data_IF_046470922725
#
_entry.id   IF_046470922725
#
_cell.length_a   1.000
_cell.length_b   1.000
_cell.length_c   1.000
_cell.angle_alpha   90.00
_cell.angle_beta   90.00
_cell.angle_gamma   90.00
#
_symmetry.space_group_name_H-M   'P 1'
#
loop_
_entity.id
_entity.type
_entity.pdbx_description
1 polymer ?
#
# COMPACT_ATOMS: atom_id res chain seq x y z
N UNK A 1 14.46 26.77 29.65
CA UNK A 1 13.02 26.10 28.42
C UNK A 1 14.36 24.69 28.19
N UNK A 2 14.04 24.28 28.59
CA UNK A 2 14.66 22.79 27.85
C UNK A 2 14.35 23.06 26.06
N UNK A 3 15.47 23.22 25.91
CA UNK A 3 14.92 23.24 23.57
C UNK A 3 14.16 21.73 23.60
N UNK A 4 13.37 21.48 23.19
CA UNK A 4 12.85 20.16 22.54
C UNK A 4 13.93 19.62 21.56
N UNK A 5 14.04 18.30 21.64
CA UNK A 5 14.81 17.78 21.19
C UNK A 5 14.36 17.93 19.38
N UNK A 6 14.96 18.48 18.74
CA UNK A 6 14.25 18.23 17.47
C UNK A 6 14.15 17.06 16.75
N UNK A 7 12.83 16.50 16.33
CA UNK A 7 12.50 15.18 15.66
C UNK A 7 13.11 14.06 14.84
N UNK A 8 13.49 15.57 13.96
CA UNK A 8 14.42 14.09 12.40
C UNK A 8 15.90 14.43 12.72
N UNK A 9 16.63 14.78 13.73
CA UNK A 9 17.46 14.73 14.76
C UNK A 9 17.68 13.62 15.38
N UNK A 10 16.78 13.13 16.24
CA UNK A 10 16.16 12.15 17.21
C UNK A 10 15.98 10.88 16.57
N UNK A 11 15.40 10.64 15.32
CA UNK A 11 14.72 10.00 14.24
C UNK A 11 16.30 9.55 13.52
N UNK A 12 16.74 10.25 12.86
CA UNK A 12 18.54 9.55 12.27
C UNK A 12 19.42 9.21 13.41
N UNK A 13 19.48 9.91 14.51
CA UNK A 13 19.68 8.96 15.36
C UNK A 13 19.57 7.65 15.64
N UNK A 14 18.17 7.25 15.97
CA UNK A 14 17.74 6.21 16.32
C UNK A 14 17.83 5.22 15.03
N UNK A 15 17.52 5.40 13.86
CA UNK A 15 17.87 4.67 12.55
C UNK A 15 19.71 4.48 12.47
N UNK A 16 20.17 5.34 12.64
CA UNK A 16 21.97 4.82 12.70
C UNK A 16 22.60 3.98 13.20
N UNK A 17 21.52 3.43 14.29
CA UNK A 17 22.18 2.61 15.12
C UNK A 17 21.66 1.04 15.23
N UNK A 18 20.63 0.97 14.54
CA UNK A 18 19.56 -0.43 14.25
C UNK A 18 20.54 -1.19 13.29
N UNK A 19 20.76 -2.31 14.07
CA UNK A 19 21.67 -3.27 12.74
C UNK A 19 20.41 -4.54 12.44
N UNK A 20 21.02 -5.05 11.86
CA UNK A 20 20.31 -6.30 10.80
C UNK A 20 19.69 -7.17 11.80
N UNK A 21 21.05 -7.69 12.60
CA UNK A 21 21.08 -9.09 14.05
C UNK A 21 19.91 -8.26 15.03
N UNK A 22 19.35 -6.79 15.32
CA UNK A 22 18.54 -6.35 16.25
C UNK A 22 17.08 -6.38 15.77
N UNK A 23 16.39 -6.88 14.17
CA UNK A 23 15.05 -6.82 14.18
C UNK A 23 14.04 -8.17 14.09
N UNK A 24 13.22 -7.65 14.97
CA UNK A 24 12.63 -9.19 15.47
C UNK A 24 12.45 -9.60 14.23
N UNK A 25 12.00 -11.17 14.46
CA UNK A 25 11.92 -12.56 13.31
C UNK A 25 10.68 -11.93 12.68
N UNK A 26 9.85 -11.64 14.25
CA UNK A 26 8.44 -11.32 13.66
C UNK A 26 8.24 -9.99 12.56
N UNK A 27 8.94 -8.78 12.76
CA UNK A 27 9.36 -7.89 11.66
C UNK A 27 10.04 -8.74 10.23
N UNK A 28 10.63 -9.28 10.71
CA UNK A 28 11.41 -9.67 9.22
C UNK A 28 10.09 -10.51 8.74
N UNK A 29 9.94 -11.58 8.89
CA UNK A 29 8.68 -12.22 8.47
C UNK A 29 7.83 -11.15 8.13
N UNK A 30 7.41 -10.48 8.38
CA UNK A 30 6.44 -8.94 7.71
C UNK A 30 6.72 -8.77 6.53
N UNK A 31 7.85 -8.05 6.71
CA UNK A 31 8.87 -7.64 5.69
C UNK A 31 8.82 -8.48 4.42
N UNK A 32 9.76 -9.61 4.52
CA UNK A 32 9.39 -10.44 3.22
C UNK A 32 7.71 -10.68 2.81
N UNK A 33 7.04 -10.88 3.49
CA UNK A 33 5.74 -11.08 3.22
C UNK A 33 5.03 -9.27 2.42
N UNK A 34 5.34 -8.45 2.61
CA UNK A 34 5.15 -7.07 2.13
C UNK A 34 6.09 -7.40 0.68
N UNK A 35 7.57 -7.59 1.09
CA UNK A 35 8.02 -7.63 -0.53
C UNK A 35 7.86 -8.40 -1.39
N UNK A 36 6.87 -9.70 -1.17
CA UNK A 36 6.55 -10.69 -1.91
C UNK A 36 5.54 -10.37 -2.18
N UNK A 37 4.28 -9.86 -1.59
CA UNK A 37 3.20 -8.92 -2.33
C UNK A 37 3.39 -7.60 -3.19
N UNK A 38 4.45 -6.96 -2.92
CA UNK A 38 4.51 -5.32 -3.74
C UNK A 38 5.10 -6.17 -4.80
N UNK A 39 5.77 -6.85 -4.89
CA UNK A 39 6.39 -7.28 -5.99
C UNK A 39 5.06 -8.06 -6.87
N UNK A 40 4.64 -9.01 -6.12
CA UNK A 40 3.23 -9.53 -7.25
C UNK A 40 2.01 -8.55 -7.58
N UNK A 41 2.32 -7.29 -7.31
CA UNK A 41 1.10 -6.46 -7.65
C UNK A 41 1.41 -5.81 -8.56
N UNK A 42 3.06 -5.47 -8.48
CA UNK A 42 3.35 -5.02 -9.77
C UNK A 42 3.36 -5.46 -11.10
N UNK A 43 4.02 -6.98 -11.16
CA UNK A 43 3.44 -7.84 -12.27
C UNK A 43 2.35 -8.33 -12.96
N UNK A 44 1.53 -7.89 -11.44
CA UNK A 44 -0.21 -7.83 -12.45
C UNK A 44 0.14 -6.06 -12.89
N UNK A 45 0.22 -5.58 -12.70
CA UNK A 45 0.47 -3.82 -13.45
C UNK A 45 0.95 -3.99 -14.80
N UNK A 46 2.12 -4.61 -15.04
CA UNK A 46 3.20 -4.75 -15.83
C UNK A 46 2.57 -4.37 -17.41
N UNK A 47 1.42 -4.82 -17.52
CA UNK A 47 0.56 -4.79 -19.21
C UNK A 47 -0.57 -3.83 -19.51
N UNK A 48 -0.94 -2.76 -17.86
CA UNK A 48 -1.64 -2.04 -17.91
C UNK A 48 -1.08 -0.27 -19.23
N UNK A 49 -1.90 -0.14 -19.32
CA UNK A 49 -1.87 1.36 -20.21
C UNK A 49 -1.07 2.56 -19.49
N UNK A 50 -1.20 2.60 -18.14
CA UNK A 50 -0.33 3.32 -17.47
C UNK A 50 0.89 3.11 -17.43
N UNK A 51 1.45 1.26 -17.69
CA UNK A 51 2.60 1.28 -17.29
C UNK A 51 3.36 1.53 -18.89
N UNK A 52 2.82 1.22 -20.06
CA UNK A 52 3.27 1.80 -21.43
C UNK A 52 3.51 3.08 -21.20
N UNK A 53 2.64 4.04 -20.81
CA UNK A 53 3.19 5.75 -20.63
C UNK A 53 4.24 5.76 -20.33
N UNK A 54 4.38 5.43 -18.85
CA UNK A 54 5.65 5.76 -17.94
C UNK A 54 6.56 4.85 -18.76
N UNK A 55 6.90 3.48 -19.54
CA UNK A 55 8.21 2.69 -20.00
C UNK A 55 8.19 4.09 -21.17
N UNK A 56 7.22 4.54 -21.97
CA UNK A 56 7.63 5.39 -23.19
C UNK A 56 8.53 6.65 -22.51
N UNK A 57 7.92 7.34 -20.90
CA UNK A 57 8.84 8.35 -20.32
C UNK A 57 9.88 8.55 -20.01
N UNK A 58 10.27 7.18 -19.90
CA UNK A 58 11.57 6.41 -19.16
C UNK A 58 12.75 6.64 -20.42
N UNK A 59 11.74 6.00 -21.73
CA UNK A 59 12.91 6.25 -22.95
C UNK A 59 13.87 7.16 -22.85
N UNK A 60 13.17 8.58 -22.68
CA UNK A 60 13.17 9.91 -23.23
C UNK A 60 14.25 9.98 -21.81
N UNK A 61 14.47 9.93 -21.05
CA UNK A 61 15.32 10.02 -19.64
C UNK A 61 16.55 9.60 -19.52
N UNK A 62 17.31 8.69 -20.52
CA UNK A 62 18.13 8.45 -21.23
C UNK A 62 18.21 6.49 -20.21
N UNK A 63 19.14 5.91 -21.04
CA UNK A 63 19.12 4.08 -20.43
C UNK A 63 19.90 3.91 -19.15
N UNK A 64 19.41 2.70 -18.78
CA UNK A 64 20.05 2.16 -17.65
C UNK A 64 19.84 0.81 -16.94
N UNK A 65 20.35 0.26 -16.08
CA UNK A 65 20.26 -1.42 -16.01
C UNK A 65 19.68 -1.36 -14.94
N UNK A 66 18.78 -0.63 -14.05
CA UNK A 66 18.08 -1.09 -12.59
C UNK A 66 16.57 -1.66 -13.29
N UNK A 67 16.41 -3.01 -12.84
CA UNK A 67 15.36 -3.92 -13.06
C UNK A 67 14.00 -2.94 -13.30
N UNK A 68 13.22 -2.93 -14.31
CA UNK A 68 11.87 -2.81 -13.88
C UNK A 68 11.34 -3.96 -14.40
N UNK A 69 10.57 -4.36 -13.02
CA UNK A 69 9.99 -6.15 -12.46
C UNK A 69 8.96 -6.03 -14.07
N UNK A 70 9.64 -7.33 -14.04
CA UNK A 70 8.20 -8.24 -15.42
C UNK A 70 8.95 -7.50 -16.61
N UNK A 71 9.62 -6.91 -16.71
CA UNK A 71 10.30 -6.31 -17.85
C UNK A 71 12.15 -7.05 -18.35
N UNK A 72 12.64 -7.33 -19.64
CA UNK A 72 13.54 -7.61 -19.86
C UNK A 72 14.58 -6.41 -19.65
N UNK A 73 14.42 -5.15 -20.26
CA UNK A 73 14.88 -3.73 -20.39
C UNK A 73 15.01 -3.21 -18.93
N UNK A 74 15.77 -2.07 -18.53
CA UNK A 74 16.24 -1.69 -17.42
C UNK A 74 16.01 -0.08 -17.32
N UNK A 75 15.91 0.56 -16.87
CA UNK A 75 16.22 2.04 -17.26
C UNK A 75 17.29 2.97 -15.53
N UNK A 76 17.34 4.07 -15.75
CA UNK A 76 18.12 4.85 -14.52
C UNK A 76 17.17 4.47 -13.18
N UNK A 77 17.76 4.71 -12.21
CA UNK A 77 17.60 4.58 -10.98
C UNK A 77 16.38 5.17 -10.88
N UNK A 78 16.19 6.22 -10.62
CA UNK A 78 14.98 7.05 -10.63
C UNK A 78 13.23 6.48 -11.24
N UNK A 79 13.91 6.46 -12.80
CA UNK A 79 13.05 6.00 -13.34
C UNK A 79 12.10 4.47 -13.13
N UNK A 80 12.93 3.73 -12.95
CA UNK A 80 12.91 2.15 -12.45
C UNK A 80 12.01 2.34 -11.06
N UNK A 81 12.75 3.18 -10.02
CA UNK A 81 11.81 3.07 -8.82
C UNK A 81 10.50 3.92 -9.41
N UNK A 82 9.97 5.09 -10.00
CA UNK A 82 8.99 5.63 -10.48
C UNK A 82 8.08 4.58 -10.97
N UNK A 83 8.65 3.51 -11.70
CA UNK A 83 7.53 2.64 -12.75
C UNK A 83 7.23 1.36 -11.81
N UNK A 84 8.09 1.12 -10.81
CA UNK A 84 8.10 -0.12 -10.07
C UNK A 84 7.06 0.22 -9.21
N UNK A 85 7.24 1.38 -7.83
CA UNK A 85 6.54 1.83 -7.59
C UNK A 85 4.90 2.26 -7.81
N UNK A 86 4.72 2.93 -8.81
CA UNK A 86 3.42 2.84 -9.56
C UNK A 86 2.23 1.78 -9.84
N UNK A 87 3.30 0.50 -11.12
CA UNK A 87 2.72 -0.90 -10.91
C UNK A 87 2.73 -1.39 -9.82
N UNK A 88 3.29 -1.39 -8.77
CA UNK A 88 2.95 -2.00 -7.23
C UNK A 88 1.79 -0.98 -6.83
N UNK A 89 1.23 -0.34 -7.00
CA UNK A 89 -0.23 0.64 -6.16
C UNK A 89 -0.91 0.45 -7.80
N UNK A 90 -1.01 0.21 -8.63
CA UNK A 90 -1.71 0.38 -9.60
C UNK A 90 -3.06 -0.41 -9.62
N UNK A 91 -3.50 -1.61 -9.21
CA UNK A 91 -4.31 -2.01 -9.69
C UNK A 91 -5.09 -2.50 -7.59
N UNK A 92 -4.86 -1.47 -6.77
CA UNK A 92 -4.89 -1.10 -5.44
C UNK A 92 -5.37 -2.56 -4.56
N UNK A 93 -4.32 -3.24 -5.14
CA UNK A 93 -4.36 -4.73 -3.90
C UNK A 93 -3.32 -4.91 -3.33
N UNK A 94 -2.49 -4.04 -3.67
CA UNK A 94 -1.30 -3.68 -1.78
C UNK A 94 -1.57 -3.68 -0.94
N UNK A 95 -0.26 -4.05 -0.36
CA UNK A 95 -0.78 -3.51 1.68
C UNK A 95 -1.06 -2.39 1.68
N UNK A 96 -1.50 -2.61 2.97
CA UNK A 96 -2.31 -0.93 3.96
C UNK A 96 -1.83 -1.34 5.14
N UNK A 97 -1.91 -0.34 5.94
CA UNK A 97 -2.05 -0.23 7.57
C UNK A 97 -2.72 0.57 7.84
N UNK A 98 -3.66 -0.31 8.82
CA UNK A 98 -4.76 -0.05 9.51
C UNK A 98 -4.36 0.66 10.39
N UNK A 99 -5.69 1.92 10.53
CA UNK A 99 -5.74 3.24 11.31
C UNK A 99 -5.35 4.20 10.59
N UNK A 100 -4.37 3.82 9.94
CA UNK A 100 -3.73 5.15 9.01
C UNK A 100 -4.34 4.67 7.58
N UNK A 101 -4.34 5.47 6.28
CA UNK A 101 -4.49 4.71 4.93
C UNK A 101 -3.09 5.07 4.40
N UNK A 102 -2.11 4.54 4.72
CA UNK A 102 -0.64 4.29 4.53
C UNK A 102 -0.31 2.77 3.91
N UNK A 103 0.21 3.03 2.52
CA UNK A 103 0.75 1.82 1.76
C UNK A 103 2.45 1.72 1.22
N UNK A 104 2.97 1.05 2.72
CA UNK A 104 4.29 1.41 2.75
C UNK A 104 5.40 0.35 2.15
N UNK A 105 4.64 -0.91 1.39
CA UNK A 105 4.93 -1.71 0.61
C UNK A 105 5.07 -0.97 -0.77
N UNK A 106 4.68 -0.22 -1.05
CA UNK A 106 4.81 0.48 -2.82
C UNK A 106 5.48 1.75 -3.17
N UNK A 107 5.93 2.04 -1.45
CA UNK A 107 6.98 3.22 -2.06
C UNK A 107 8.43 2.50 -1.19
N UNK A 108 8.11 1.67 -0.12
CA UNK A 108 9.77 1.35 0.50
C UNK A 108 10.04 0.33 -0.40
N UNK A 109 9.70 -0.77 -0.64
CA UNK A 109 10.08 -2.05 -1.66
C UNK A 109 10.92 -1.75 -3.08
N UNK A 110 10.12 -0.93 -3.95
CA UNK A 110 10.87 -0.36 -5.13
C UNK A 110 11.80 0.71 -4.91
N UNK A 111 11.91 1.43 -3.73
CA UNK A 111 12.89 2.25 -3.44
C UNK A 111 14.15 1.82 -3.10
N UNK A 112 13.78 0.44 -2.19
CA UNK A 112 15.20 0.00 -1.60
C UNK A 112 15.68 -0.95 -2.15
N UNK A 113 14.93 -2.01 -3.07
CA UNK A 113 15.71 -2.45 -4.55
C UNK A 113 16.03 -2.21 -5.38
N UNK A 114 15.53 -0.72 -6.43
CA UNK A 114 16.46 0.03 -6.60
C UNK A 114 17.91 0.01 -6.70
N UNK A 115 17.86 1.31 -5.07
CA UNK A 115 19.14 1.43 -4.76
C UNK A 115 20.18 0.69 -4.16
N UNK A 116 19.29 -0.64 -4.18
CA UNK A 116 20.44 -1.64 -3.39
C UNK A 116 21.00 -2.41 -4.88
N UNK A 117 19.94 -2.52 -6.22
CA UNK A 117 20.71 -3.16 -7.26
C UNK A 117 21.50 -2.15 -7.63
N UNK A 118 21.90 -0.86 -7.34
CA UNK A 118 22.70 0.27 -7.51
C UNK A 118 24.22 0.16 -7.13
N UNK A 119 23.60 -0.08 -5.80
CA UNK A 119 25.19 0.06 -4.60
C UNK A 119 25.31 -1.72 -4.62
N UNK A 120 24.94 -2.85 -5.20
CA UNK A 120 25.14 -4.02 -4.76
C UNK A 120 24.99 -4.63 -3.57
N UNK A 121 24.13 -3.85 -3.11
CA UNK A 121 23.77 -4.41 -1.41
C UNK A 121 23.47 -5.71 -1.16
N UNK A 122 23.89 -6.14 0.64
CA UNK A 122 23.24 -6.96 0.78
C UNK A 122 22.21 -7.32 1.02
N UNK A 123 21.79 -8.62 0.97
CA UNK A 123 19.90 -9.10 1.44
C UNK A 123 20.12 -8.52 2.86
N UNK A 124 21.11 -9.10 3.98
CA UNK A 124 20.84 -8.10 5.27
C UNK A 124 20.69 -6.62 5.56
N UNK A 125 21.11 -5.63 4.55
CA UNK A 125 21.02 -4.36 4.90
C UNK A 125 19.79 -3.80 3.83
N UNK A 126 19.45 -4.99 3.06
CA UNK A 126 18.09 -4.34 2.08
C UNK A 126 17.08 -5.05 3.46
N UNK A 127 17.06 -5.68 3.85
CA UNK A 127 16.16 -6.13 5.17
C UNK A 127 16.07 -5.62 6.41
N UNK A 128 17.31 -4.78 6.11
CA UNK A 128 17.15 -3.70 7.97
C UNK A 128 16.45 -2.41 7.00
N UNK A 129 16.45 -2.05 5.64
CA UNK A 129 16.33 -0.68 5.01
C UNK A 129 14.51 -1.15 5.14
N UNK A 130 14.66 -1.85 4.60
CA UNK A 130 12.50 -1.97 3.86
C UNK A 130 12.18 -2.70 5.89
N UNK A 131 12.81 -2.83 6.69
CA UNK A 131 12.32 -2.71 7.86
C UNK A 131 12.06 -1.22 8.80
N UNK A 132 13.37 -0.22 8.77
CA UNK A 132 12.64 1.02 8.64
C UNK A 132 12.19 1.75 8.19
N UNK A 133 12.15 1.22 6.69
CA UNK A 133 11.52 2.36 5.96
C UNK A 133 9.97 1.90 6.22
N UNK A 134 9.27 0.73 6.20
CA UNK A 134 8.12 0.19 6.74
C UNK A 134 7.71 0.70 8.15
N UNK A 135 8.44 -0.07 9.16
CA UNK A 135 8.30 1.58 10.21
C UNK A 135 8.15 2.42 10.62
N UNK A 136 8.78 3.85 9.41
CA UNK A 136 8.80 4.93 9.82
C UNK A 136 7.61 5.70 9.39
N UNK A 137 6.92 4.90 7.84
CA UNK A 137 5.98 5.04 7.23
C UNK A 137 5.09 4.82 8.09
N UNK A 138 4.54 3.97 8.80
CA UNK A 138 3.64 3.59 10.01
C UNK A 138 3.58 4.37 10.93
N UNK A 139 4.57 4.93 11.53
CA UNK A 139 4.28 5.92 12.67
C UNK A 139 4.26 6.88 11.76
N UNK A 140 4.85 7.66 10.99
CA UNK A 140 4.25 9.12 10.26
C UNK A 140 2.71 8.83 10.14
N UNK A 141 2.32 8.06 9.66
CA UNK A 141 0.76 7.59 9.49
C UNK A 141 -0.17 7.31 11.01
N UNK A 142 -0.02 6.90 11.73
CA UNK A 142 0.14 6.76 12.98
C UNK A 142 -0.56 8.47 13.54
N UNK A 143 0.90 9.42 13.47
CA UNK A 143 0.69 10.99 14.13
C UNK A 143 -0.25 11.55 13.09
N UNK A 144 -0.47 11.06 11.78
CA UNK A 144 -1.75 11.97 11.38
C UNK A 144 -3.13 11.61 11.30
N UNK A 145 -2.83 10.34 11.50
CA UNK A 145 -4.24 9.37 11.25
C UNK A 145 -5.14 9.69 9.67
N UNK A 146 -5.99 10.90 9.86
CA UNK A 146 -6.84 10.93 8.83
C UNK A 146 -6.70 12.67 7.94
N UNK A 147 -5.54 13.62 8.87
CA UNK A 147 -5.24 14.59 8.92
C UNK A 147 -5.17 15.12 7.25
N UNK A 148 -3.84 14.72 6.81
CA UNK A 148 -3.53 14.26 5.47
C UNK A 148 -4.46 14.36 4.12
N UNK A 149 -5.27 13.26 4.47
CA UNK A 149 -6.25 12.81 4.00
C UNK A 149 -7.37 14.10 3.87
N UNK A 150 -7.39 14.29 4.66
CA UNK A 150 -9.00 15.61 4.79
C UNK A 150 -7.96 16.42 4.30
N UNK A 151 -6.76 17.57 4.25
CA UNK A 151 -6.35 18.56 3.50
C UNK A 151 -6.08 18.05 2.26
N UNK A 152 -6.64 16.72 1.18
CA UNK A 152 -6.91 16.66 0.04
C UNK A 152 -5.30 15.90 -0.84
N UNK A 153 -4.88 15.38 0.59
CA UNK A 153 -3.19 15.13 0.26
C UNK A 153 -3.58 13.54 -0.43
N UNK A 154 -2.33 12.92 -0.33
CA UNK A 154 -2.56 11.34 -0.53
C UNK A 154 -1.42 11.02 0.68
N UNK A 155 -1.92 10.54 1.57
CA UNK A 155 -0.51 9.93 2.48
C UNK A 155 0.38 9.32 2.54
N UNK A 156 -0.17 8.47 1.31
CA UNK A 156 0.80 7.10 0.75
C UNK A 156 2.19 8.12 0.08
N UNK A 157 2.24 9.32 -0.53
CA UNK A 157 2.25 9.95 -1.22
C UNK A 157 3.68 10.92 -0.55
N UNK A 158 2.66 11.41 0.55
CA UNK A 158 3.68 12.85 1.46
C UNK A 158 4.62 11.94 2.34
N UNK A 159 4.07 10.92 3.30
CA UNK A 159 4.48 10.36 4.24
C UNK A 159 5.63 9.45 3.70
N UNK A 160 5.52 8.96 2.36
CA UNK A 160 6.07 7.75 1.81
C UNK A 160 7.33 8.56 1.38
N UNK A 161 7.50 9.49 0.90
CA UNK A 161 8.62 10.25 0.69
C UNK A 161 9.39 10.28 1.41
N UNK A 162 8.72 10.90 3.04
CA UNK A 162 9.95 10.93 4.40
C UNK A 162 10.29 9.64 4.20
N UNK A 163 9.31 8.50 4.60
CA UNK A 163 9.76 7.08 4.71
C UNK A 163 10.89 6.25 3.74
N UNK A 164 10.58 6.83 2.80
CA UNK A 164 11.61 6.06 1.84
C UNK A 164 12.81 6.59 1.81
N UNK A 165 13.22 8.08 2.31
CA UNK A 165 14.04 9.17 2.04
C UNK A 165 15.28 7.83 3.37
N UNK A 166 14.25 8.17 4.34
CA UNK A 166 14.95 7.42 5.83
C UNK A 166 15.34 5.87 5.61
N UNK A 167 14.66 5.11 4.46
CA UNK A 167 14.91 3.92 4.18
C UNK A 167 16.02 3.52 3.45
N UNK A 168 16.47 4.71 2.75
CA UNK A 168 17.28 5.03 1.57
C UNK A 168 18.73 5.15 2.40
N UNK A 169 18.37 6.43 3.33
CA UNK A 169 19.81 7.05 3.72
C UNK A 169 20.08 6.03 4.95
N UNK A 170 19.36 4.94 5.45
CA UNK A 170 19.89 3.49 6.09
C UNK A 170 20.63 2.93 5.38
N UNK A 171 20.16 2.24 3.73
CA UNK A 171 20.32 1.66 3.01
C UNK A 171 22.03 2.08 2.53
N UNK A 172 22.55 3.51 2.73
CA UNK A 172 23.40 3.94 1.96
C UNK A 172 24.48 4.37 3.41
N UNK A 173 23.92 3.79 4.69
CA UNK A 173 24.76 3.71 5.49
C UNK A 173 24.78 5.09 6.24
N UNK A 174 24.08 6.31 6.18
CA UNK A 174 24.54 7.75 6.14
C UNK A 174 24.43 8.12 7.70
N UNK A 175 25.07 9.21 7.62
CA UNK A 175 25.87 9.75 8.97
C UNK A 175 24.57 10.70 9.62
N UNK A 176 24.05 10.50 10.96
CA UNK A 176 23.03 11.18 11.54
C UNK A 176 22.34 12.51 10.60
N UNK A 177 23.79 13.26 10.73
CA UNK A 177 23.80 14.85 9.79
C UNK A 177 23.27 14.66 8.36
N UNK A 178 23.51 13.59 7.86
CA UNK A 178 23.14 13.43 6.24
C UNK A 178 21.96 12.93 6.32
N UNK A 179 21.53 11.98 7.30
CA UNK A 179 20.05 11.84 7.20
C UNK A 179 19.12 12.68 7.34
N UNK A 180 19.42 13.91 8.77
CA UNK A 180 18.83 14.59 8.85
C UNK A 180 18.75 15.72 7.78
N UNK A 181 19.77 16.03 6.96
CA UNK A 181 19.63 16.97 5.46
C UNK A 181 18.94 15.96 4.62
N UNK A 182 18.63 15.06 4.68
CA UNK A 182 18.43 14.06 3.75
C UNK A 182 16.94 14.08 3.55
N UNK A 183 16.06 14.08 4.98
CA UNK A 183 14.79 14.14 5.03
C UNK A 183 14.72 15.44 5.14
N UNK A 184 15.04 16.72 5.09
CA UNK A 184 14.92 17.98 4.74
C UNK A 184 14.40 18.44 3.66
N UNK A 185 15.88 17.70 2.63
CA UNK A 185 15.84 17.90 1.00
C UNK A 185 14.06 16.92 0.96
N UNK A 186 13.60 16.04 1.48
CA UNK A 186 12.86 15.06 1.09
C UNK A 186 11.49 15.60 1.33
N UNK A 187 11.64 17.27 2.21
CA UNK A 187 9.81 17.68 2.44
C UNK A 187 9.46 18.59 1.48
N UNK A 188 10.91 18.93 1.20
CA UNK A 188 10.50 19.90 -0.33
C UNK A 188 9.94 18.64 -1.43
N UNK A 189 10.10 17.71 -1.46
CA UNK A 189 9.73 16.92 -2.33
C UNK A 189 7.96 15.81 -2.02
N UNK A 190 8.21 16.61 -1.38
CA UNK A 190 6.59 15.83 -0.47
C UNK A 190 5.22 16.75 -1.79
N UNK A 191 4.45 15.56 -2.16
CA UNK A 191 3.48 16.24 -2.98
C UNK A 191 2.22 14.88 -2.78
N UNK A 192 1.30 15.21 -4.18
CA UNK A 192 0.15 14.25 -4.16
C UNK A 192 -1.29 14.54 -3.93
N UNK A 193 -1.81 15.13 -4.81
CA UNK A 193 -3.78 15.42 -4.16
C UNK A 193 -4.41 14.26 -4.41
N UNK A 194 -5.26 14.56 -3.53
CA UNK A 194 -6.44 13.35 -3.80
C UNK A 194 -7.47 13.47 -4.97
N UNK A 195 -7.53 14.58 -5.59
CA UNK A 195 -8.85 14.65 -6.96
C UNK A 195 -9.28 13.65 -7.94
N UNK A 196 -8.10 13.28 -8.18
CA UNK A 196 -8.25 11.77 -8.87
C UNK A 196 -9.63 11.02 -8.34
N UNK A 197 -10.06 11.17 -7.07
CA UNK A 197 -11.36 10.58 -6.82
C UNK A 197 -12.47 10.92 -7.29
N UNK A 198 -12.44 12.31 -7.99
CA UNK A 198 -13.38 12.94 -8.93
C UNK A 198 -13.69 12.25 -10.30
N UNK A 199 -12.61 11.41 -10.54
CA UNK A 199 -12.65 11.13 -12.43
C UNK A 199 -12.03 9.52 -12.01
N UNK A 200 -11.22 8.98 -11.53
CA UNK A 200 -10.48 7.72 -11.29
C UNK A 200 -9.58 8.02 -12.15
N UNK A 201 -8.28 9.22 -12.61
CA UNK A 201 -7.28 8.97 -13.07
C UNK A 201 -6.35 8.53 -12.70
N UNK A 202 -5.62 8.37 -13.48
CA UNK A 202 -3.94 7.50 -13.47
C UNK A 202 -2.88 7.89 -12.19
N UNK A 203 -3.34 9.29 -11.65
CA UNK A 203 -2.14 9.87 -10.60
C UNK A 203 -2.27 9.18 -9.50
N UNK A 204 -3.05 8.94 -8.86
CA UNK A 204 -3.19 7.98 -7.45
C UNK A 204 -1.80 7.23 -7.55
N UNK A 205 -1.94 6.32 -8.73
CA UNK A 205 -0.82 5.10 -8.93
C UNK A 205 0.12 5.57 -9.22
N UNK A 206 0.71 6.72 -9.78
CA UNK A 206 1.69 7.74 -10.08
C UNK A 206 2.59 7.67 -8.28
N UNK A 207 1.69 8.34 -7.54
CA UNK A 207 1.97 8.48 -6.27
C UNK A 207 3.02 7.77 -5.30
N UNK A 208 2.81 6.38 -5.27
CA UNK A 208 3.90 5.67 -4.39
C UNK A 208 5.37 5.46 -5.36
N UNK A 209 5.46 5.53 -6.90
CA UNK A 209 6.66 5.34 -7.41
C UNK A 209 7.41 6.85 -7.42
N UNK A 210 6.53 7.90 -7.45
CA UNK A 210 7.18 9.38 -6.94
C UNK A 210 7.48 9.48 -5.51
N UNK A 211 6.86 9.12 -4.89
CA UNK A 211 7.64 8.72 -3.34
C UNK A 211 9.04 8.29 -3.22
N UNK A 212 8.89 6.75 -3.58
CA UNK A 212 10.29 5.68 -3.94
C UNK A 212 11.28 6.88 -4.72
N UNK A 213 11.07 7.19 -5.80
CA UNK A 213 11.90 8.02 -6.26
C UNK A 213 12.66 9.08 -5.98
N UNK A 214 11.45 9.72 -5.24
CA UNK A 214 12.48 11.01 -4.16
C UNK A 214 12.66 10.75 -2.98
N UNK A 215 12.47 9.70 -2.65
CA UNK A 215 13.25 8.87 -1.10
C UNK A 215 14.81 8.52 -1.81
N UNK A 216 15.15 8.23 -2.50
CA UNK A 216 16.20 7.97 -3.81
C UNK A 216 17.40 9.27 -3.71
N UNK A 217 16.52 9.97 -4.31
CA UNK A 217 17.19 11.56 -5.04
C UNK A 217 17.54 12.67 -3.87
N UNK A 218 16.71 12.58 -2.72
CA UNK A 218 17.16 12.93 -1.24
C UNK A 218 18.01 12.85 -0.77
N UNK A 219 18.44 11.12 -0.93
CA UNK A 219 19.39 10.66 -0.03
C UNK A 219 20.84 10.67 -0.71
N UNK A 220 20.72 10.72 -1.85
CA UNK A 220 22.14 10.70 -3.13
C UNK A 220 22.08 12.35 -2.88
N UNK A 221 21.66 13.57 -2.85
CA UNK A 221 22.07 14.78 -2.56
C UNK A 221 22.86 14.94 -1.41
N UNK A 222 21.61 14.57 -0.19
CA UNK A 222 22.59 14.75 1.00
C UNK A 222 23.84 13.49 1.13
N UNK A 223 24.26 12.85 0.64
CA UNK A 223 25.18 12.06 0.74
C UNK A 223 26.04 13.08 -0.04
N UNK A 224 26.02 13.74 -1.03
CA UNK A 224 26.96 14.55 -2.12
C UNK A 224 26.82 15.53 -1.44
N UNK A 225 26.35 16.51 -0.16
CA UNK A 225 26.65 17.00 0.53
C UNK A 225 25.25 18.24 0.83
N UNK A 226 24.64 17.67 -0.53
CA UNK A 226 23.41 18.90 -0.61
C UNK A 226 22.70 19.18 1.21
N UNK A 227 22.37 20.13 1.38
CA UNK A 227 21.77 20.38 2.77
C UNK A 227 20.36 20.75 2.58
N UNK A 228 19.59 20.20 3.61
CA UNK A 228 18.22 20.44 4.26
C UNK A 228 17.90 20.77 5.43
N UNK A 229 16.41 21.65 5.57
CA UNK A 229 16.18 22.22 6.87
C UNK A 229 16.38 21.23 7.80
N UNK A 230 16.32 21.37 9.21
CA UNK A 230 16.24 20.27 10.39
C UNK A 230 15.36 20.26 10.60
N UNK A 231 14.37 21.26 11.17
CA UNK A 231 12.98 20.99 11.49
C UNK A 231 12.26 20.67 10.19
N UNK A 232 12.30 19.89 9.98
CA UNK A 232 11.73 19.58 8.56
C UNK A 232 10.34 18.99 8.76
N UNK A 233 10.33 18.47 9.67
CA UNK A 233 9.29 17.45 10.23
C UNK A 233 8.23 18.50 11.43
N UNK A 234 8.90 19.15 12.02
CA UNK A 234 8.11 19.78 13.05
C UNK A 234 8.15 21.14 13.09
N UNK A 235 8.88 22.00 12.52
CA UNK A 235 8.71 23.06 12.15
C UNK A 235 7.72 23.90 11.96
N UNK A 236 7.56 25.47 12.04
CA UNK A 236 6.97 26.07 12.38
C UNK A 236 6.36 26.26 10.45
N UNK A 237 7.08 25.67 9.62
CA UNK A 237 6.92 25.69 8.35
C UNK A 237 7.42 24.17 7.60
N UNK A 238 7.28 23.19 8.69
CA UNK A 238 7.52 21.77 8.20
C UNK A 238 6.39 21.09 7.53
N UNK A 239 6.58 19.71 7.28
CA UNK A 239 5.67 18.97 6.63
C UNK A 239 3.93 19.23 7.31
N UNK A 240 4.17 18.54 8.88
CA UNK A 240 2.99 18.38 9.13
C UNK A 240 2.29 19.90 9.83
N UNK A 241 2.86 20.70 9.68
CA UNK A 241 1.79 22.36 9.20
C UNK A 241 1.20 22.70 7.74
N UNK A 242 2.38 21.93 6.73
CA UNK A 242 1.92 22.17 5.29
C UNK A 242 0.66 21.04 5.17
N UNK A 243 1.08 19.83 5.50
CA UNK A 243 0.35 18.82 4.71
C UNK A 243 -0.85 18.31 6.05
N UNK A 244 -1.20 18.46 7.00
CA UNK A 244 -1.72 18.34 8.37
C UNK A 244 -2.59 19.61 8.67
N UNK A 245 -3.45 19.21 9.71
CA UNK A 245 -3.95 20.19 10.76
C UNK A 245 -3.00 21.30 11.33
N UNK A 246 -1.78 21.34 10.99
CA UNK A 246 -0.94 22.13 11.75
C UNK A 246 0.00 21.24 12.54
N UNK A 247 0.79 21.91 13.68
CA UNK A 247 1.98 21.47 14.19
C UNK A 247 1.64 21.07 15.58
N UNK A 248 0.69 21.13 15.95
CA UNK A 248 -0.12 20.24 18.16
C UNK A 248 -0.13 19.03 17.19
N UNK A 249 0.96 18.04 17.02
CA UNK A 249 0.90 16.32 16.72
C UNK A 249 1.81 16.06 17.82
N UNK A 250 1.35 14.51 18.28
CA UNK A 250 2.40 13.90 19.36
C UNK A 250 3.48 13.17 18.23
N UNK A 251 4.39 13.86 18.38
CA UNK A 251 6.05 13.37 17.54
C UNK A 251 6.57 12.55 18.06
N UNK A 252 6.40 12.09 19.81
CA UNK A 252 7.29 10.93 20.21
C UNK A 252 6.78 9.42 19.61
N UNK A 253 5.03 9.78 19.44
CA UNK A 253 5.55 8.38 18.22
C UNK A 253 6.31 7.78 17.35
N UNK A 254 6.94 9.17 16.79
CA UNK A 254 8.04 8.70 15.56
C UNK A 254 9.13 8.46 16.11
N UNK A 255 9.79 8.45 17.79
CA UNK A 255 10.85 8.12 17.99
C UNK A 255 10.98 7.31 19.48
N UNK A 256 9.59 7.09 20.21
CA UNK A 256 9.12 6.14 21.23
C UNK A 256 9.28 5.02 20.88
N UNK A 257 10.69 4.16 21.69
CA UNK A 257 10.76 2.83 21.13
C UNK A 257 11.05 2.17 19.95
N UNK A 258 11.57 3.28 19.53
CA UNK A 258 12.38 3.00 18.18
C UNK A 258 12.78 1.96 18.02
N UNK A 259 13.43 0.47 17.21
CA UNK A 259 13.54 -0.04 16.93
C UNK A 259 13.54 -1.28 18.01
N UNK A 260 12.71 -1.52 19.18
CA UNK A 260 12.35 -2.08 19.96
C UNK A 260 10.92 -2.52 19.71
N UNK A 261 10.24 -1.47 19.72
CA UNK A 261 8.45 -1.91 19.25
C UNK A 261 8.60 -1.41 18.03
N UNK A 262 8.20 -2.46 16.89
CA UNK A 262 7.90 -2.61 15.35
C UNK A 262 6.13 -2.46 15.08
N UNK A 263 5.79 -1.62 15.44
CA UNK A 263 4.07 -0.77 14.65
C UNK A 263 3.94 -1.43 13.52
N UNK A 264 4.94 -1.95 12.31
CA UNK A 264 4.31 -2.04 11.44
C UNK A 264 4.20 -3.65 11.22
N UNK A 265 4.38 -4.25 12.00
CA UNK A 265 4.11 -5.44 12.10
C UNK A 265 2.72 -6.57 12.10
N UNK A 266 1.83 -5.12 11.95
CA UNK A 266 0.47 -4.55 12.04
C UNK A 266 -0.11 -4.38 10.75
N UNK A 267 0.95 -4.25 9.39
CA UNK A 267 0.11 -4.26 8.40
C UNK A 267 0.11 -5.18 7.54
N UNK A 268 -1.67 -4.93 6.97
CA UNK A 268 -2.50 -5.71 6.59
C UNK A 268 -1.85 -5.97 5.05
N UNK A 269 -2.18 -7.38 4.72
CA UNK A 269 -2.02 -7.64 3.19
C UNK A 269 -3.55 -8.03 2.74
N UNK A 270 -3.60 -7.37 1.61
CA UNK A 270 -5.20 -6.92 1.21
C UNK A 270 -5.52 -8.85 0.60
N UNK A 271 -6.78 -9.29 0.95
CA UNK A 271 -7.40 -10.39 0.70
C UNK A 271 -8.26 -10.49 -0.68
N UNK A 272 -8.36 -9.10 -1.67
CA UNK A 272 -8.97 -8.71 -2.24
C UNK A 272 -8.68 -7.51 -2.68
N UNK A 273 -8.57 -7.31 -4.45
CA UNK A 273 -8.48 -6.40 -5.18
C UNK A 273 -9.39 -5.20 -5.23
N UNK A 274 -9.59 -4.54 -4.01
CA UNK A 274 -10.71 -3.47 -3.66
C UNK A 274 -9.97 -2.52 -2.49
N UNK A 275 -11.15 -1.63 -2.18
CA UNK A 275 -11.17 -0.52 -0.99
C UNK A 275 -11.07 -1.52 0.26
N UNK A 276 -9.93 -1.37 1.19
CA UNK A 276 -10.35 -2.07 2.38
C UNK A 276 -11.28 -2.27 3.09
N UNK A 277 -11.74 -1.29 3.10
CA UNK A 277 -13.31 -1.29 3.93
C UNK A 277 -14.23 -2.16 3.04
N UNK A 278 -14.17 -2.55 2.09
CA UNK A 278 -14.57 -3.15 1.64
C UNK A 278 -14.79 -4.96 1.80
N UNK A 279 -13.45 -5.55 2.11
CA UNK A 279 -13.43 -6.66 2.73
C UNK A 279 -14.36 -7.37 3.68
N UNK A 280 -14.45 -6.95 4.97
CA UNK A 280 -15.10 -6.96 5.45
C UNK A 280 -16.92 -7.99 5.06
N UNK A 281 -17.25 -6.76 4.23
CA UNK A 281 -18.55 -7.13 3.34
C UNK A 281 -18.27 -8.27 2.74
N UNK A 282 -17.05 -8.00 1.61
CA UNK A 282 -16.84 -9.32 0.96
C UNK A 282 -16.66 -10.73 1.67
N UNK A 283 -16.47 -10.98 2.58
CA UNK A 283 -16.22 -12.45 3.77
C UNK A 283 -17.49 -12.39 4.02
N UNK A 284 -18.25 -11.41 4.20
CA UNK A 284 -20.19 -11.54 4.53
C UNK A 284 -20.92 -12.25 3.57
N UNK A 285 -20.75 -11.75 2.44
CA UNK A 285 -20.83 -12.46 1.38
C UNK A 285 -20.47 -13.70 1.00
N UNK A 286 -18.81 -13.70 1.00
CA UNK A 286 -18.38 -15.34 0.73
C UNK A 286 -19.10 -16.19 1.37
N UNK A 287 -19.49 -15.90 2.62
CA UNK A 287 -20.09 -16.76 3.52
C UNK A 287 -21.62 -16.77 3.26
N UNK A 288 -22.15 -15.92 3.01
CA UNK A 288 -23.86 -15.89 2.39
C UNK A 288 -23.86 -17.08 1.01
N UNK A 289 -22.74 -17.03 0.14
CA UNK A 289 -23.03 -17.25 -1.12
C UNK A 289 -22.85 -19.14 -0.67
N UNK A 290 -22.39 -19.84 -0.06
CA UNK A 290 -22.47 -21.18 0.77
C UNK A 290 -23.63 -21.26 1.01
N UNK A 291 -24.78 -20.48 1.98
CA UNK A 291 -26.22 -20.95 2.51
C UNK A 291 -27.09 -19.80 1.74
N UNK A 292 -27.48 -19.34 0.76
CA UNK A 292 -28.01 -18.44 0.30
C UNK A 292 -28.49 -19.42 -1.37
N UNK A 293 -29.77 -19.10 -1.77
CA UNK A 293 -30.16 -19.28 -3.03
C UNK A 293 -29.63 -17.67 -3.45
N UNK A 294 -29.14 -16.89 -4.58
CA UNK A 294 -29.51 -15.68 -4.81
C UNK A 294 -30.63 -15.51 -5.80
N UNK A 295 -31.61 -16.40 -6.51
CA UNK A 295 -32.53 -16.15 -6.95
C UNK A 295 -33.85 -16.05 -5.83
N UNK A 296 -33.60 -15.91 -4.59
CA UNK A 296 -34.58 -15.94 -3.28
C UNK A 296 -34.19 -14.54 -2.58
N UNK A 297 -33.31 -14.06 -3.01
CA UNK A 297 -32.99 -12.71 -2.05
C UNK A 297 -33.63 -11.56 -2.51
N UNK A 298 -34.43 -11.12 -1.90
CA UNK A 298 -35.02 -9.84 -1.91
C UNK A 298 -34.26 -8.52 -1.74
N UNK A 299 -33.77 -8.27 -1.03
CA UNK A 299 -32.65 -7.43 -0.63
C UNK A 299 -31.70 -7.70 0.32
N UNK A 300 -30.67 -6.41 0.40
CA UNK A 300 -29.59 -6.87 1.46
C UNK A 300 -29.23 -5.62 2.21
N UNK A 301 -29.30 -5.41 3.44
CA UNK A 301 -29.24 -4.09 4.33
C UNK A 301 -27.60 -4.37 4.98
N UNK A 302 -26.85 -3.24 5.36
CA UNK A 302 -25.35 -3.48 5.69
C UNK A 302 -25.47 -2.76 6.57
N UNK A 303 -24.83 -2.69 7.76
CA UNK A 303 -24.52 -1.48 8.87
C UNK A 303 -23.18 -0.90 8.81
N UNK A 304 -23.10 0.36 7.95
CA UNK A 304 -21.93 1.28 7.87
C UNK A 304 -21.54 2.34 9.10
N UNK A 305 -20.13 2.33 9.10
CA UNK A 305 -19.86 3.66 9.77
C UNK A 305 -19.51 4.45 8.69
N UNK A 306 -20.38 5.84 9.18
CA UNK A 306 -20.19 6.82 8.35
C UNK A 306 -19.24 7.39 7.43
N UNK A 307 -17.91 7.68 7.97
CA UNK A 307 -16.99 7.78 7.49
C UNK A 307 -16.44 6.68 6.08
N UNK A 308 -17.29 5.71 5.87
CA UNK A 308 -16.57 4.86 4.65
C UNK A 308 -17.82 5.59 3.66
N UNK A 309 -19.02 6.03 3.85
CA UNK A 309 -20.20 6.34 3.28
C UNK A 309 -19.74 7.05 1.57
N UNK A 310 -18.99 8.16 1.96
CA UNK A 310 -18.78 9.08 0.77
C UNK A 310 -18.13 8.50 -0.56
N UNK A 311 -17.08 7.52 0.23
CA UNK A 311 -16.65 6.83 -0.79
C UNK A 311 -16.64 5.67 -1.54
N UNK A 312 -17.38 5.22 -0.79
CA UNK A 312 -17.61 3.48 -0.83
C UNK A 312 -19.12 3.07 -1.06
N UNK A 313 -20.25 4.07 -0.74
CA UNK A 313 -21.67 3.86 -1.00
C UNK A 313 -22.05 4.62 -1.73
N UNK A 314 -21.62 5.91 -1.76
CA UNK A 314 -22.18 7.36 -2.80
C UNK A 314 -21.61 7.91 -4.04
N UNK A 315 -22.18 8.26 -4.31
CA UNK A 315 -23.59 8.49 -4.61
C UNK A 315 -24.03 6.38 -5.00
N UNK A 316 -24.84 5.97 -4.50
CA UNK A 316 -25.31 4.67 -4.60
C UNK A 316 -25.79 4.49 -6.20
N UNK A 317 -26.17 4.62 -6.64
CA UNK A 317 -26.57 4.64 -8.33
C UNK A 317 -25.33 3.87 -8.66
N UNK A 318 -24.40 4.69 -8.78
CA UNK A 318 -23.01 4.67 -9.54
C UNK A 318 -22.28 3.81 -8.76
N UNK A 319 -22.33 3.37 -7.09
CA UNK A 319 -21.41 2.79 -7.00
C UNK A 319 -22.36 1.10 -7.19
N UNK A 320 -23.47 0.93 -7.13
CA UNK A 320 -23.97 -0.22 -7.60
C UNK A 320 -24.31 -0.52 -8.97
N UNK A 321 -23.74 0.36 -10.34
CA UNK A 321 -23.28 0.60 -11.26
C UNK A 321 -22.50 1.07 -11.93
N UNK A 322 -20.63 0.35 -11.42
CA UNK A 322 -20.08 1.26 -11.81
C UNK A 322 -19.31 1.79 -12.81
N UNK A 323 -18.87 2.72 -13.60
CA UNK A 323 -18.50 2.64 -15.04
C UNK A 323 -17.74 2.17 -15.57
N UNK A 324 -16.22 1.89 -14.71
CA UNK A 324 -15.06 1.39 -15.37
C UNK A 324 -14.65 0.28 -14.02
N UNK A 325 -13.54 -0.50 -14.08
CA UNK A 325 -12.56 -1.82 -13.40
C UNK A 325 -12.44 -0.78 -12.15
N UNK A 326 -12.05 0.41 -12.51
CA UNK A 326 -11.20 1.15 -11.49
C UNK A 326 -12.43 1.82 -10.07
N UNK A 327 -13.13 2.23 -10.24
CA UNK A 327 -14.37 2.30 -9.67
C UNK A 327 -15.32 1.35 -9.45
N UNK A 328 -15.21 0.15 -9.81
CA UNK A 328 -15.74 -0.96 -9.13
C UNK A 328 -14.88 -1.39 -7.91
N UNK A 329 -13.34 -1.26 -7.91
CA UNK A 329 -13.32 -1.53 -6.83
C UNK A 329 -13.23 -1.05 -5.24
N UNK A 330 -13.69 0.21 -5.95
CA UNK A 330 -14.11 1.25 -4.86
C UNK A 330 -15.50 1.15 -4.21
N UNK A 331 -16.27 0.58 -4.90
CA UNK A 331 -18.03 0.12 -5.02
C UNK A 331 -18.29 -1.12 -3.94
N UNK A 332 -18.85 -1.13 -2.42
CA UNK A 332 -19.21 -2.15 -1.83
C UNK A 332 -19.96 -3.04 -2.59
N UNK A 333 -20.93 -1.80 -2.73
CA UNK A 333 -22.46 -3.58 -3.39
C UNK A 333 -21.70 -3.81 -4.57
N UNK A 334 -21.34 -2.99 -5.54
CA UNK A 334 -21.25 -4.08 -6.63
C UNK A 334 -19.53 -5.20 -6.33
N UNK A 335 -18.94 -5.18 -4.69
CA UNK A 335 -17.86 -5.98 -5.16
C UNK A 335 -18.50 -6.96 -3.94
N UNK A 336 -19.47 -6.43 -3.07
CA UNK A 336 -20.70 -7.70 -2.70
C UNK A 336 -21.20 -8.73 -3.68
N UNK A 337 -21.87 -8.03 -4.48
CA UNK A 337 -22.91 -8.48 -5.74
C UNK A 337 -21.80 -10.00 -6.58
N UNK A 338 -20.08 -8.92 -6.75
CA UNK A 338 -19.49 -10.07 -6.95
C UNK A 338 -19.06 -11.39 -6.21
N UNK A 339 -18.51 -11.04 -5.32
CA UNK A 339 -18.23 -12.47 -3.85
C UNK A 339 -19.83 -13.32 -3.93
N UNK A 340 -20.88 -12.85 -4.28
CA UNK A 340 -22.02 -13.31 -4.08
C UNK A 340 -22.50 -14.18 -5.53
N UNK A 341 -22.05 -14.15 -6.28
CA UNK A 341 -21.71 -14.94 -7.69
C UNK A 341 -21.06 -15.61 -8.08
N UNK A 342 -19.59 -15.32 -7.72
CA UNK A 342 -18.68 -15.64 -8.05
C UNK A 342 -17.74 -16.60 -7.10
N UNK A 343 -18.35 -16.33 -5.97
CA UNK A 343 -17.53 -17.11 -4.85
C UNK A 343 -16.16 -17.34 -4.64
N UNK A 344 -15.47 -16.36 -4.91
CA UNK A 344 -14.26 -15.65 -5.02
C UNK A 344 -14.22 -14.15 -5.91
N UNK A 345 -13.10 -13.62 -5.30
CA UNK A 345 -13.06 -12.39 -5.71
C UNK A 345 -11.35 -12.07 -6.10
N UNK A 346 -10.71 -11.83 -6.97
CA UNK A 346 -10.01 -11.73 -7.83
C UNK A 346 -9.93 -10.88 -8.83
N UNK A 347 -8.29 -10.17 -9.20
CA UNK A 347 -8.38 -9.16 -10.44
C UNK A 347 -9.14 -9.57 -11.42
N UNK A 348 -9.61 -10.82 -12.06
CA UNK A 348 -9.82 -11.19 -12.87
C UNK A 348 -11.53 -10.62 -13.03
N UNK A 349 -12.12 -10.35 -11.20
CA UNK A 349 -13.70 -10.08 -10.80
C UNK A 349 -13.60 -9.00 -11.34
N UNK A 350 -13.05 -8.04 -11.91
CA UNK A 350 -13.41 -6.97 -12.22
C UNK A 350 -13.23 -6.38 -13.73
N UNK A 351 -13.18 -7.52 -14.66
CA UNK A 351 -12.83 -7.63 -16.23
C UNK A 351 -14.25 -6.56 -16.48
N UNK A 352 -14.11 -6.37 -17.64
CA UNK A 352 -15.57 -5.70 -18.36
C UNK A 352 -16.56 -6.12 -18.54
N UNK A 353 -16.08 -7.61 -18.88
CA UNK A 353 -17.45 -8.91 -18.73
C UNK A 353 -18.09 -8.83 -17.62
N UNK A 354 -17.74 -8.50 -16.13
CA UNK A 354 -18.51 -8.74 -15.09
C UNK A 354 -19.11 -7.38 -14.73
N UNK A 355 -18.24 -6.30 -15.31
CA UNK A 355 -18.86 -4.81 -15.32
C UNK A 355 -20.44 -4.78 -15.96
N UNK A 356 -20.26 -5.77 -17.08
CA UNK A 356 -21.76 -5.42 -17.85
C UNK A 356 -22.86 -6.23 -17.63
N UNK A 357 -22.52 -7.62 -16.67
CA UNK A 357 -23.21 -8.68 -16.48
C UNK A 357 -24.29 -8.30 -15.66
N UNK A 358 -25.59 -8.18 -16.18
CA UNK A 358 -27.21 -7.71 -15.82
C UNK A 358 -27.74 -8.27 -14.38
N UNK A 359 -26.90 -9.47 -14.05
CA UNK A 359 -27.13 -10.02 -12.66
C UNK A 359 -26.71 -9.68 -11.96
N UNK A 360 -25.52 -9.54 -11.93
CA UNK A 360 -24.30 -8.94 -11.00
C UNK A 360 -25.04 -7.52 -10.49
N UNK A 361 -25.40 -6.32 -11.64
CA UNK A 361 -25.83 -5.32 -11.50
C UNK A 361 -27.06 -5.56 -10.85
N UNK A 362 -27.91 -6.27 -11.23
CA UNK A 362 -29.58 -6.23 -10.91
C UNK A 362 -28.93 -6.92 -9.07
N UNK A 363 -28.03 -7.95 -8.52
CA UNK A 363 -27.95 -8.13 -7.29
C UNK A 363 -27.18 -6.61 -6.76
N UNK A 364 -26.15 -6.12 -7.02
CA UNK A 364 -25.94 -4.98 -6.57
C UNK A 364 -27.22 -3.88 -6.27
N UNK A 365 -27.84 -3.77 -7.00
CA UNK A 365 -29.36 -3.09 -7.05
C UNK A 365 -30.05 -3.31 -5.58
N UNK A 366 -29.95 -4.45 -5.24
CA UNK A 366 -30.80 -5.56 -4.01
C UNK A 366 -29.77 -4.69 -2.49
N UNK A 367 -28.75 -4.26 -2.70
CA UNK A 367 -27.82 -3.80 -1.56
C UNK A 367 -28.00 -2.60 -1.17
N UNK A 368 -27.92 -2.29 -0.08
CA UNK A 368 -28.38 -1.27 0.47
C UNK A 368 -27.76 -0.71 1.93
N UNK A 369 -27.94 0.22 2.25
CA UNK A 369 -26.90 0.69 3.69
C UNK A 369 -27.69 1.48 4.60
N UNK A 370 -27.35 0.98 6.03
CA UNK A 370 -27.66 2.00 6.64
C UNK A 370 -26.69 2.46 7.65
N UNK A 371 -26.53 3.70 7.92
CA UNK A 371 -25.32 4.19 9.08
C UNK A 371 -25.70 3.25 10.49
N UNK A 372 -24.49 3.33 11.06
CA UNK A 372 -23.93 2.91 12.46
C UNK A 372 -23.65 3.12 13.10
N UNK A 373 -24.03 4.21 14.24
CA UNK A 373 -23.49 5.34 15.04
C UNK A 373 -22.71 4.65 16.04
N UNK A 374 -22.61 3.24 15.95
CA UNK A 374 -21.63 2.18 16.87
C UNK A 374 -20.32 1.91 16.09
N UNK A 375 -20.02 2.00 14.94
CA UNK A 375 -19.26 1.40 13.66
C UNK A 375 -17.46 2.16 14.65
N UNK A 376 -16.83 1.37 14.74
CA UNK A 376 -15.94 1.81 14.88
C UNK A 376 -14.60 2.32 14.36
N UNK A 377 -14.96 2.38 12.72
CA UNK A 377 -14.06 3.29 12.25
C UNK A 377 -13.98 4.22 12.35
N UNK A 378 -12.28 4.54 12.21
CA UNK A 378 -11.21 4.06 11.17
C UNK A 378 -10.13 3.30 12.13
N UNK A 379 -10.90 3.13 13.13
CA UNK A 379 -9.84 2.19 14.29
C UNK A 379 -10.27 0.61 13.95
N UNK A 380 -10.98 0.23 13.83
CA UNK A 380 -11.11 -1.41 12.95
C UNK A 380 -12.30 -1.00 11.61
N UNK A 381 -11.92 -2.37 11.10
CA UNK A 381 -12.44 -2.60 9.77
C UNK A 381 -13.51 -3.75 9.86
N UNK A 382 -15.14 -3.65 10.42
CA UNK A 382 -15.84 -4.61 10.15
C UNK A 382 -16.86 -4.56 9.14
N UNK A 383 -17.87 -5.43 9.39
CA UNK A 383 -18.92 -5.60 8.75
C UNK A 383 -20.33 -6.34 9.11
N UNK A 384 -21.66 -5.90 9.34
CA UNK A 384 -22.46 -6.61 9.51
C UNK A 384 -23.86 -6.43 8.54
N UNK A 385 -24.27 -7.56 7.71
CA UNK A 385 -25.41 -7.56 6.85
C UNK A 385 -26.23 -8.56 6.86
N UNK A 386 -27.94 -7.84 6.70
CA UNK A 386 -28.85 -8.60 7.04
C UNK A 386 -29.16 -9.05 5.51
N UNK A 387 -29.89 -10.43 4.96
CA UNK A 387 -29.79 -10.51 3.54
C UNK A 387 -31.53 -11.46 3.99
N UNK A 388 -32.69 -10.57 2.96
CA UNK A 388 -33.75 -10.84 3.66
C UNK A 388 -34.24 -11.74 2.67
N UNK A 389 -34.90 -12.73 2.41
CA UNK A 389 -35.29 -13.61 1.31
C UNK A 389 -36.78 -13.35 0.54
N UNK A 390 -37.17 -13.75 -0.24
CA UNK A 390 -38.80 -13.46 -0.55
C UNK A 390 -39.55 -13.85 0.35
N UNK A 391 -39.18 -15.37 0.94
CA UNK A 391 -40.06 -15.92 2.22
C UNK A 391 -39.98 -15.09 3.39
N UNK A 392 -39.68 -13.55 3.46
CA UNK A 392 -39.92 -12.71 4.41
C UNK A 392 -38.46 -13.44 5.31
N UNK A 393 -37.88 -14.05 5.28
CA UNK A 393 -37.02 -14.92 6.19
C UNK A 393 -35.29 -14.18 6.50
N UNK A 394 -35.07 -13.74 7.28
CA UNK A 394 -33.86 -12.25 7.40
C UNK A 394 -32.66 -13.39 8.32
N UNK A 395 -31.64 -13.41 6.96
CA UNK A 395 -30.16 -14.07 7.59
C UNK A 395 -29.21 -13.05 7.95
N UNK A 396 -28.78 -13.35 9.05
CA UNK A 396 -27.72 -12.05 9.66
C UNK A 396 -26.35 -12.98 9.24
N UNK A 397 -25.12 -12.02 8.69
CA UNK A 397 -23.84 -11.97 8.49
C UNK A 397 -22.78 -11.47 9.12
N UNK A 398 -21.79 -11.56 10.21
CA UNK A 398 -20.95 -10.23 10.51
C UNK A 398 -19.51 -10.93 10.60
N UNK A 399 -18.68 -9.81 10.41
CA UNK A 399 -17.61 -10.14 10.11
C UNK A 399 -16.57 -9.06 11.07
N UNK A 400 -15.55 -9.42 11.87
CA UNK A 400 -15.58 -8.42 13.27
C UNK A 400 -13.76 -7.86 13.00
N UNK A 401 -13.22 -8.01 12.28
CA UNK A 401 -11.84 -7.94 11.77
C UNK A 401 -11.82 -8.06 10.00
N UNK A 402 -10.77 -7.15 10.14
CA UNK A 402 -9.87 -7.69 8.40
C UNK A 402 -9.27 -8.98 7.94
N UNK A 403 -9.56 -9.71 7.13
CA UNK A 403 -9.05 -10.35 6.55
C UNK A 403 -7.62 -10.08 5.82
N UNK A 404 -5.93 -10.79 6.29
CA UNK A 404 -5.27 -10.12 5.82
C UNK A 404 -4.43 -9.19 7.03
N UNK A 405 -5.46 -8.61 8.24
CA UNK A 405 -5.17 -7.98 9.11
C UNK A 405 -4.74 -8.45 10.32
N UNK A 406 -4.47 -7.12 11.05
CA UNK A 406 -3.70 -7.99 12.42
C UNK A 406 -4.24 -8.70 13.11
N UNK A 407 -5.39 -8.96 13.08
CA UNK A 407 -6.35 -9.98 13.64
C UNK A 407 -6.08 -11.12 13.26
N UNK A 408 -6.27 -11.33 11.85
CA UNK A 408 -6.39 -12.14 11.20
C UNK A 408 -5.25 -12.22 9.55
N UNK A 409 -4.10 -12.24 9.85
CA UNK A 409 -3.12 -11.99 9.30
C UNK A 409 -3.21 -13.30 7.72
N UNK A 410 -3.02 -13.21 6.64
CA UNK A 410 -3.08 -13.76 5.61
C UNK A 410 -1.20 -15.02 6.39
N UNK A 411 -1.64 -16.40 5.68
CA UNK A 411 -0.75 -17.39 5.92
C UNK A 411 0.20 -17.71 4.88
N UNK A 412 1.62 -17.59 5.15
CA UNK A 412 2.42 -17.80 4.02
C UNK A 412 2.25 -18.64 2.48
N UNK A 413 1.47 -19.71 2.49
CA UNK A 413 0.70 -20.38 1.76
C UNK A 413 -0.74 -19.02 1.01
N UNK A 414 -1.38 -18.71 1.42
CA UNK A 414 -2.52 -17.75 1.05
C UNK A 414 -1.27 -16.53 0.35
N UNK A 415 -0.39 -15.87 0.73
CA UNK A 415 0.46 -15.23 0.06
C UNK A 415 1.07 -15.63 -0.86
N UNK A 416 1.61 -16.31 -0.68
CA UNK A 416 2.24 -17.13 -2.15
C UNK A 416 0.63 -17.80 -3.31
N UNK A 417 0.12 -17.65 -2.97
CA UNK A 417 -1.23 -18.30 -3.67
C UNK A 417 -1.79 -16.85 -4.71
N UNK A 418 -1.49 -15.18 -3.46
CA UNK A 418 -2.26 -14.48 -4.09
C UNK A 418 -0.76 -13.84 -5.02
N UNK A 419 -0.12 -13.93 -5.12
CA UNK A 419 1.55 -13.80 -5.86
C UNK A 419 1.37 -14.88 -7.25
N UNK A 420 0.96 -16.13 -7.02
CA UNK A 420 0.61 -16.48 -8.40
C UNK A 420 -0.20 -16.18 -9.55
N UNK A 421 -1.49 -16.06 -8.66
CA UNK A 421 -2.68 -15.50 -9.24
C UNK A 421 -2.60 -14.15 -10.01
N UNK A 422 -1.58 -13.08 -9.40
CA UNK A 422 -0.91 -11.81 -9.52
C UNK A 422 -0.40 -12.27 -10.89
N UNK A 423 0.49 -13.05 -11.17
CA UNK A 423 1.31 -13.28 -12.10
C UNK A 423 0.51 -14.10 -13.45
N UNK A 424 -0.61 -14.91 -12.70
CA UNK A 424 -1.37 -15.54 -14.41
C UNK A 424 -2.27 -14.27 -14.13
N UNK A 425 -2.82 -13.18 -13.74
CA UNK A 425 -3.37 -12.31 -14.23
C UNK A 425 -2.96 -11.04 -14.91
N UNK A 426 -1.31 -11.26 -15.26
CA UNK A 426 -0.99 -10.53 -15.98
C UNK A 426 0.12 -11.27 -17.39
N UNK A 427 -0.57 -12.36 -17.27
CA UNK A 427 0.19 -13.92 -18.66
C UNK A 427 1.38 -13.15 -18.66
N UNK A 428 2.01 -12.75 -17.91
CA UNK A 428 3.65 -12.78 -17.73
C UNK A 428 4.15 -13.84 -17.15
N UNK A 429 5.00 -15.02 -18.22
CA UNK A 429 6.02 -16.26 -17.65
C UNK A 429 7.23 -15.61 -16.78
N UNK A 430 7.05 -15.62 -15.90
CA UNK A 430 8.43 -15.92 -14.52
C UNK A 430 9.17 -17.13 -14.63
N UNK A 431 9.36 -17.83 -15.88
CA UNK A 431 10.31 -19.27 -15.64
C UNK A 431 10.44 -19.60 -14.47
N UNK A 432 11.13 -18.12 -13.73
CA UNK A 432 11.39 -18.68 -11.85
C UNK A 432 10.98 -18.27 -10.60
N UNK A 433 9.21 -17.77 -10.67
CA UNK A 433 8.83 -18.13 -10.33
C UNK A 433 9.04 -18.61 -8.65
N UNK A 434 8.48 -19.89 -8.33
CA UNK A 434 9.31 -20.14 -7.49
C UNK A 434 10.98 -20.30 -7.11
N UNK A 435 12.00 -19.60 -7.47
CA UNK A 435 13.11 -19.09 -7.08
C UNK A 435 12.93 -18.22 -6.43
N UNK A 436 12.02 -17.13 -7.19
CA UNK A 436 12.22 -15.69 -6.65
C UNK A 436 11.16 -15.98 -5.40
N UNK A 437 10.12 -16.34 -5.00
CA UNK A 437 9.47 -16.53 -3.61
C UNK A 437 10.75 -17.29 -2.59
N UNK A 438 11.37 -18.39 -3.21
CA UNK A 438 12.45 -18.70 -1.84
C UNK A 438 13.63 -17.56 -1.94
N UNK A 439 14.09 -16.96 -3.06
CA UNK A 439 15.06 -15.93 -2.83
C UNK A 439 14.38 -14.79 -1.49
N UNK A 440 13.06 -14.45 -1.57
CA UNK A 440 12.47 -13.48 -1.13
C UNK A 440 12.26 -13.84 0.79
N UNK A 441 11.38 -15.27 0.66
CA UNK A 441 11.75 -15.82 2.05
C UNK A 441 13.28 -16.20 2.55
N UNK A 442 14.28 -16.07 1.92
CA UNK A 442 15.51 -16.23 1.89
C UNK A 442 16.29 -14.61 2.01
N UNK A 443 15.80 -13.59 2.10
CA UNK A 443 16.37 -12.20 1.67
C UNK A 443 17.97 -12.15 2.47
N UNK A 444 18.02 -12.44 3.61
CA UNK A 444 19.16 -11.84 3.91
C UNK A 444 19.98 -13.06 3.86
N UNK A 445 20.33 -14.04 3.06
CA UNK A 445 21.33 -14.92 2.86
C UNK A 445 21.74 -14.32 1.80
N UNK A 446 21.14 -13.80 0.52
CA UNK A 446 21.53 -13.08 -0.56
C UNK A 446 22.83 -11.89 0.24
N UNK A 447 23.94 -12.66 -1.05
CA UNK A 447 25.04 -11.78 -0.56
C UNK A 447 25.44 -10.49 -1.17
N UNK A 448 24.61 -10.27 -2.53
CA UNK A 448 24.07 -9.27 -3.15
C UNK A 448 22.32 -9.50 -4.06
N UNK A 449 22.27 -8.25 -3.76
CA UNK A 449 20.31 -8.16 -4.61
C UNK A 449 20.34 -8.45 -5.59
N UNK A 450 21.42 -8.17 -6.49
CA UNK A 450 21.29 -8.71 -8.28
C UNK A 450 20.87 -10.20 -8.08
N UNK A 451 21.62 -10.73 -7.85
CA UNK A 451 20.86 -12.70 -7.34
C UNK A 451 19.43 -12.42 -7.54
N UNK A 452 18.47 -11.44 -6.72
CA UNK A 452 17.30 -11.27 -7.07
C UNK A 452 16.71 -11.63 -8.79
N UNK A 453 16.19 -12.19 -9.29
CA UNK A 453 15.60 -12.34 -10.79
C UNK A 453 14.40 -11.37 -11.00
N UNK A 454 14.14 -10.17 -10.80
CA UNK A 454 13.03 -9.34 -11.11
C UNK A 454 12.64 -8.95 -12.40
N UNK A 455 13.98 -9.51 -13.17
CA UNK A 455 13.29 -9.15 -14.81
C UNK A 455 12.36 -10.75 -15.50
N UNK A 456 12.01 -10.39 -17.10
CA UNK A 456 11.39 -11.60 -17.44
C UNK A 456 12.86 -12.28 -18.57
N UNK A 457 13.52 -13.06 -17.96
CA UNK A 457 14.40 -13.22 -18.54
C UNK A 457 14.46 -15.08 -18.83
#
# INVERSE_FOLDING_TARGET
MSSKEVVSVKLAELVSVIKPEKIPSAMVSVTKNITLDTIGCALAAAKSSYTESLLRTSQQGGSGNIPIWGFQDGADIYSAALINGTNAHGEDFDSSFEGCPVHSGVVITPAILSLGHMTNASGKDIMRALSIGHEVMCRLGQITGTTVHQRGFHPTSVLGTLASTMACSALLHLRPKEMVNAIGIAASMCSGIIEYLSDGSSTKRLHAGWAAQSGIRASLLAQAGFTGPEKSIDGDHGVFFAFSNGTNQNYEILTEDFGHKWISINTAIKAYPSGTMTHPFIDCCLQASKEINLNEVDKIICDVGEGTVHRLWEPLKLKQNPPNEYAAKFSTPFCMALALHHKKLNLNSFSELYLSDKEIIRTANKIKYKINPNDPYPKEYIAKIFVQLSSGQIKEYSKHCLKGGRHEPLSKPEIIAKFQDNLSYSSLKLSNANKLIDQIYNLEELRNINQLNLSLR
#
